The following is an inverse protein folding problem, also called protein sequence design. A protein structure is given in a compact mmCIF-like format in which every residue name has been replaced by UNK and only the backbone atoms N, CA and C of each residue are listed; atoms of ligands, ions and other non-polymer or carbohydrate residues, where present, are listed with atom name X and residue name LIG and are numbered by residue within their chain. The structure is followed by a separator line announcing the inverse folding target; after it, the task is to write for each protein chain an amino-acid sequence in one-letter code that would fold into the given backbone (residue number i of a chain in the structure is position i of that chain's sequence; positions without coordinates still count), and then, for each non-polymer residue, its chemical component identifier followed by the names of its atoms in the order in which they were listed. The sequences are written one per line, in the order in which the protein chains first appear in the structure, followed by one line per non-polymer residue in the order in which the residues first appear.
data_IF_826292350870
#
_entry.id   IF_826292350870
#
_cell.length_a   1.000
_cell.length_b   1.000
_cell.length_c   1.000
_cell.angle_alpha   90.00
_cell.angle_beta   90.00
_cell.angle_gamma   90.00
#
_symmetry.space_group_name_H-M   'P 1'
#
loop_
_entity.id
_entity.type
_entity.pdbx_description
1 polymer ?
#
# COMPACT_ATOMS: atom_id res chain seq x y z
N UNK A 1 41.49 34.50 -18.82
CA UNK A 1 41.21 34.64 -18.21
C UNK A 1 39.75 34.87 -18.05
N UNK A 2 39.22 34.90 -18.92
CA UNK A 2 37.51 35.24 -19.63
C UNK A 2 36.23 34.19 -19.44
N UNK A 3 36.66 32.98 -19.45
CA UNK A 3 35.91 31.93 -19.23
C UNK A 3 35.38 31.44 -17.65
N UNK A 4 36.14 32.01 -16.54
CA UNK A 4 36.13 31.44 -15.15
C UNK A 4 34.27 32.29 -15.00
N UNK A 5 33.96 33.55 -15.11
CA UNK A 5 32.82 34.22 -14.78
C UNK A 5 31.67 33.16 -15.71
N UNK A 6 31.48 32.48 -16.59
CA UNK A 6 30.74 32.07 -17.41
C UNK A 6 30.74 30.83 -16.72
N UNK A 7 31.75 30.09 -16.09
CA UNK A 7 31.46 28.81 -16.04
C UNK A 7 30.47 28.77 -14.61
N UNK A 8 31.78 29.74 -13.64
CA UNK A 8 30.56 29.78 -12.39
C UNK A 8 29.11 30.30 -12.58
N UNK A 9 28.68 31.17 -13.27
CA UNK A 9 27.31 31.42 -13.51
C UNK A 9 26.50 30.36 -14.02
N UNK A 10 27.06 28.60 -15.32
CA UNK A 10 26.28 28.13 -15.48
C UNK A 10 26.43 27.17 -14.28
N UNK A 11 27.31 27.45 -13.13
CA UNK A 11 27.08 26.23 -12.10
C UNK A 11 26.33 26.63 -11.22
N UNK A 12 25.91 27.78 -11.10
CA UNK A 12 24.74 28.44 -9.87
C UNK A 12 23.75 28.32 -10.75
N UNK A 13 23.49 28.20 -11.62
CA UNK A 13 22.55 27.82 -12.74
C UNK A 13 21.68 26.46 -13.09
N UNK A 14 22.56 25.54 -12.83
CA UNK A 14 22.60 24.18 -13.09
C UNK A 14 22.47 23.30 -11.73
N UNK A 15 23.06 23.93 -10.65
CA UNK A 15 22.93 23.47 -9.32
C UNK A 15 21.70 23.37 -8.57
N UNK A 16 20.46 24.19 -8.71
CA UNK A 16 19.36 24.11 -8.25
C UNK A 16 18.91 22.53 -8.49
N UNK A 17 19.07 22.52 -10.24
CA UNK A 17 18.24 21.79 -10.76
C UNK A 17 18.92 20.37 -10.09
N UNK A 18 20.25 20.08 -10.04
CA UNK A 18 21.03 18.75 -9.61
C UNK A 18 20.42 18.19 -8.60
N UNK A 19 19.84 19.47 -7.09
CA UNK A 19 19.44 19.05 -6.71
C UNK A 19 17.97 18.88 -6.03
N UNK A 20 17.50 18.86 -6.55
CA UNK A 20 15.71 18.63 -7.49
C UNK A 20 16.27 17.54 -7.64
N UNK A 21 16.75 17.02 -8.67
CA UNK A 21 17.14 15.70 -9.26
C UNK A 21 17.14 15.18 -8.02
N UNK A 22 18.62 15.17 -7.37
CA UNK A 22 18.63 13.99 -6.31
C UNK A 22 18.02 13.94 -5.35
N UNK A 23 16.91 15.29 -4.73
CA UNK A 23 15.44 15.16 -3.79
C UNK A 23 14.71 14.25 -4.59
N UNK A 24 14.16 14.08 -5.90
CA UNK A 24 13.46 13.38 -6.38
C UNK A 24 13.66 11.79 -6.58
N UNK A 25 15.01 11.33 -6.71
CA UNK A 25 15.45 9.85 -6.68
C UNK A 25 15.04 9.60 -5.74
N UNK A 26 15.14 10.60 -4.18
CA UNK A 26 14.99 9.94 -2.79
C UNK A 26 13.64 9.61 -2.72
N UNK A 27 12.73 10.44 -3.40
CA UNK A 27 11.24 9.51 -3.13
C UNK A 27 10.62 8.83 -3.96
N UNK A 28 11.21 8.78 -4.92
CA UNK A 28 10.88 7.51 -5.80
C UNK A 28 11.01 5.73 -4.69
N UNK A 29 11.80 6.39 -3.72
CA UNK A 29 11.58 4.99 -3.21
C UNK A 29 10.53 4.81 -1.84
N UNK A 30 9.36 5.39 -2.11
CA UNK A 30 8.50 4.84 -1.24
C UNK A 30 7.57 3.98 -1.89
N UNK A 31 7.64 3.58 -3.08
CA UNK A 31 7.64 2.39 -4.48
C UNK A 31 8.18 0.71 -3.74
N UNK A 32 9.46 1.52 -3.51
CA UNK A 32 10.67 0.42 -2.87
C UNK A 32 10.34 -0.22 -1.17
N UNK A 33 9.23 0.17 -0.88
CA UNK A 33 9.27 0.01 0.85
C UNK A 33 7.92 -1.08 0.86
N UNK A 34 6.92 -0.60 -0.20
CA UNK A 34 5.81 -1.59 0.15
C UNK A 34 6.18 -2.95 -0.17
N UNK A 35 5.86 -4.13 0.66
CA UNK A 35 6.08 -5.05 0.33
C UNK A 35 4.82 -5.78 -0.34
N UNK A 36 3.79 -5.56 -0.37
CA UNK A 36 2.70 -6.00 -1.57
C UNK A 36 3.45 -5.59 -2.61
N UNK A 37 2.21 -5.71 -3.73
CA UNK A 37 2.60 -5.16 -4.91
C UNK A 37 1.35 -4.23 -5.40
N UNK A 38 1.83 -2.97 -5.89
CA UNK A 38 0.97 -1.36 -5.95
C UNK A 38 0.08 -2.31 -7.44
N UNK A 39 -0.57 -1.90 -7.34
CA UNK A 39 -2.36 -2.30 -8.43
C UNK A 39 -1.55 -0.77 -9.74
N UNK A 40 -1.41 -1.84 -11.08
CA UNK A 40 -1.08 -1.00 -12.28
C UNK A 40 -2.41 -0.09 -12.86
N UNK A 41 -3.60 -0.62 -12.31
CA UNK A 41 -5.03 -0.12 -12.59
C UNK A 41 -5.78 0.80 -11.10
N UNK A 42 -6.66 1.15 -11.22
CA UNK A 42 -7.51 2.08 -10.39
C UNK A 42 -8.75 1.42 -9.93
N UNK A 43 -8.83 0.43 -9.12
CA UNK A 43 -9.74 -0.23 -8.71
C UNK A 43 -10.87 0.46 -7.16
N UNK A 44 -11.52 0.09 -7.05
CA UNK A 44 -12.86 0.41 -6.07
C UNK A 44 -13.84 -0.33 -5.39
N UNK A 45 -13.81 -0.47 -4.41
CA UNK A 45 -15.05 -1.44 -3.44
C UNK A 45 -15.83 -0.80 -2.30
N UNK A 46 -16.61 -1.16 -2.61
CA UNK A 46 -17.70 -0.23 -1.31
C UNK A 46 -17.10 0.35 -0.35
N UNK A 47 -17.19 1.69 -0.07
CA UNK A 47 -17.07 2.36 0.83
C UNK A 47 -17.87 1.85 2.26
N UNK A 48 -17.02 1.88 3.28
CA UNK A 48 -17.87 1.27 4.60
C UNK A 48 -18.16 2.64 5.23
N UNK A 49 -18.96 2.61 5.67
CA UNK A 49 -19.74 4.19 6.22
C UNK A 49 -18.95 4.39 7.95
N UNK A 50 -18.05 3.94 8.11
CA UNK A 50 -17.37 4.37 9.57
C UNK A 50 -16.16 4.81 8.91
N UNK A 51 -16.08 4.90 7.69
CA UNK A 51 -14.69 5.18 6.83
C UNK A 51 -13.59 4.50 7.24
N UNK A 52 -13.34 3.03 8.17
CA UNK A 52 -12.41 2.72 8.13
C UNK A 52 -11.88 2.08 6.63
N UNK A 53 -10.29 1.37 6.84
CA UNK A 53 -9.24 1.43 5.73
C UNK A 53 -10.14 -0.47 5.73
N UNK A 54 -10.01 -0.91 4.74
CA UNK A 54 -10.31 -2.78 4.46
C UNK A 54 -9.25 -3.20 4.13
N UNK A 55 -9.31 -4.62 4.86
CA UNK A 55 -8.37 -5.84 4.36
C UNK A 55 -9.57 -6.73 3.34
N UNK A 56 -9.23 -7.06 2.30
CA UNK A 56 -10.01 -7.69 2.05
C UNK A 56 -9.40 -8.40 1.07
N UNK A 57 -10.26 -9.89 1.05
CA UNK A 57 -10.07 -11.32 0.66
C UNK A 57 -10.91 -11.66 -0.50
N UNK A 58 -10.24 -12.38 -1.25
CA UNK A 58 -11.42 -13.19 -2.05
C UNK A 58 -11.84 -14.63 -1.72
N UNK A 59 -13.18 -14.49 -2.26
CA UNK A 59 -14.19 -15.82 -1.39
C UNK A 59 -13.53 -17.40 -1.70
N UNK A 60 -12.68 -17.07 -3.14
CA UNK A 60 -12.05 -18.56 -3.81
C UNK A 60 -11.04 -18.76 -2.83
N UNK A 61 -10.32 -18.08 -2.48
CA UNK A 61 -8.89 -18.29 -1.75
C UNK A 61 -8.50 -18.76 -0.53
N UNK A 62 -9.99 -19.00 0.50
CA UNK A 62 -10.07 -19.17 1.39
C UNK A 62 -10.40 -20.78 1.48
N UNK A 63 -10.77 -21.50 0.24
CA UNK A 63 -11.23 -22.73 -0.04
C UNK A 63 -10.27 -23.48 0.01
N UNK A 64 -10.51 -24.98 0.68
CA UNK A 64 -11.71 -25.22 1.76
C UNK A 64 -11.74 -24.98 2.99
N UNK A 65 -10.56 -23.88 3.72
CA UNK A 65 -10.50 -23.85 5.12
C UNK A 65 -11.10 -22.16 5.31
N UNK A 66 -12.19 -22.03 5.11
CA UNK A 66 -12.30 -20.16 5.35
C UNK A 66 -12.63 -19.83 6.56
N UNK A 67 -12.78 -20.48 7.64
CA UNK A 67 -12.61 -20.48 9.24
C UNK A 67 -10.95 -20.11 9.48
N UNK A 68 -10.23 -20.99 9.33
CA UNK A 68 -8.69 -20.88 9.10
C UNK A 68 -7.79 -19.88 8.80
N UNK A 69 -8.87 -19.81 7.43
CA UNK A 69 -7.99 -17.99 7.01
C UNK A 69 -8.44 -16.99 7.50
N UNK A 70 -9.51 -16.51 7.77
CA UNK A 70 -10.85 -15.92 8.69
C UNK A 70 -9.99 -15.36 10.08
N UNK A 71 -9.48 -16.47 11.09
CA UNK A 71 -8.87 -16.59 12.26
C UNK A 71 -7.39 -16.15 11.88
N UNK A 72 -6.96 -16.29 10.67
CA UNK A 72 -5.40 -15.48 10.14
C UNK A 72 -6.17 -14.48 9.93
N UNK A 73 -7.21 -13.68 9.48
CA UNK A 73 -7.29 -12.20 9.15
C UNK A 73 -7.38 -11.67 10.34
N UNK A 74 -8.46 -11.94 11.49
CA UNK A 74 -8.70 -11.50 12.44
C UNK A 74 -6.64 -11.50 13.81
N UNK A 75 -6.44 -12.12 13.54
CA UNK A 75 -5.36 -11.89 13.82
C UNK A 75 -3.87 -11.46 13.16
N UNK A 76 -4.04 -11.00 12.19
CA UNK A 76 -3.77 -9.40 11.44
C UNK A 76 -3.93 -8.49 12.17
N UNK A 77 -5.62 -8.21 12.21
CA UNK A 77 -6.27 -7.15 13.02
C UNK A 77 -5.75 -6.88 14.39
N UNK A 78 -6.01 -7.96 15.08
CA UNK A 78 -5.42 -7.94 16.22
C UNK A 78 -4.23 -6.99 16.74
N UNK A 79 -3.12 -7.96 15.67
CA UNK A 79 -1.95 -6.92 15.39
C UNK A 79 -1.79 -5.77 15.08
N UNK A 80 -2.46 -5.12 14.84
CA UNK A 80 -2.31 -3.43 14.67
C UNK A 80 -2.87 -2.67 16.23
N UNK A 81 -3.09 -3.72 17.19
CA UNK A 81 -3.26 -2.96 18.70
C UNK A 81 -4.11 -2.21 18.67
N UNK A 82 -3.88 -0.84 19.03
CA UNK A 82 -4.77 0.50 19.13
C UNK A 82 -5.13 1.19 17.42
N UNK A 83 -5.08 0.25 16.47
CA UNK A 83 -5.43 0.57 15.36
C UNK A 83 -6.35 -0.53 14.79
N UNK A 84 -6.58 -1.83 15.58
CA UNK A 84 -7.09 -2.23 14.54
C UNK A 84 -8.64 -1.84 14.59
N UNK A 85 -9.27 -1.26 15.53
CA UNK A 85 -10.40 -0.53 15.05
C UNK A 85 -11.19 0.67 14.15
N UNK A 86 -9.69 1.03 13.59
CA UNK A 86 -9.76 1.48 11.80
C UNK A 86 -9.47 0.75 10.18
N UNK A 87 -9.65 -0.85 11.00
CA UNK A 87 -9.77 -1.89 9.80
C UNK A 87 -10.96 -2.58 10.32
N UNK A 88 -11.39 -2.93 8.83
CA UNK A 88 -12.88 -3.73 8.51
C UNK A 88 -11.71 -4.80 7.63
N UNK A 89 -12.50 -6.12 7.61
CA UNK A 89 -12.18 -7.23 7.33
C UNK A 89 -13.41 -7.67 6.08
N UNK A 90 -13.50 -7.44 5.30
CA UNK A 90 -14.50 -7.58 4.18
C UNK A 90 -14.29 -8.76 3.17
N UNK A 91 -14.91 -9.65 2.58
CA UNK A 91 -14.51 -10.14 1.14
C UNK A 91 -14.76 -9.38 0.14
N UNK A 92 -14.45 -9.79 -1.18
CA UNK A 92 -14.84 -9.06 -2.50
C UNK A 92 -15.20 -10.10 -3.45
N UNK A 93 -15.95 -9.63 -4.27
CA UNK A 93 -16.48 -10.32 -5.19
C UNK A 93 -16.47 -9.79 -6.70
N UNK A 94 -15.50 -8.60 -6.65
CA UNK A 94 -14.99 -7.98 -7.93
C UNK A 94 -14.13 -8.44 -8.54
N UNK A 95 -15.04 -8.61 -9.80
CA UNK A 95 -14.34 -9.52 -10.80
C UNK A 95 -12.74 -9.45 -11.48
N UNK A 96 -12.47 -8.32 -11.18
CA UNK A 96 -11.36 -7.59 -11.57
C UNK A 96 -10.32 -8.02 -10.26
N UNK A 97 -10.89 -8.06 -9.53
CA UNK A 97 -9.69 -8.43 -8.38
C UNK A 97 -9.63 -9.91 -8.25
N UNK A 98 -10.89 -10.83 -8.62
CA UNK A 98 -10.88 -12.25 -8.64
C UNK A 98 -9.67 -12.32 -10.04
N UNK A 99 -9.52 -12.26 -10.74
CA UNK A 99 -9.27 -12.46 -12.32
C UNK A 99 -7.19 -12.55 -11.71
N UNK A 100 -7.11 -11.73 -10.59
CA UNK A 100 -5.67 -11.28 -10.20
C UNK A 100 -4.74 -12.47 -9.37
N UNK A 101 -3.82 -12.65 -9.67
CA UNK A 101 -2.52 -14.03 -9.19
C UNK A 101 -3.01 -13.45 -7.65
N UNK A 102 -2.33 -12.19 -7.11
CA UNK A 102 -2.43 -12.02 -5.27
C UNK A 102 -4.06 -11.84 -4.98
N UNK A 103 -4.30 -12.29 -3.65
CA UNK A 103 -5.36 -12.70 -3.33
C UNK A 103 -6.24 -12.03 -2.13
N UNK A 104 -5.04 -11.11 -1.10
CA UNK A 104 -5.23 -10.05 -0.39
C UNK A 104 -4.93 -8.92 -0.57
N UNK A 105 -5.87 -7.62 -0.41
CA UNK A 105 -5.51 -6.49 -0.72
C UNK A 105 -6.09 -5.28 0.82
N UNK A 106 -5.51 -3.99 0.65
CA UNK A 106 -5.65 -3.19 1.09
C UNK A 106 -6.63 -2.50 0.68
N UNK A 107 -7.88 -1.59 0.91
CA UNK A 107 -8.56 -0.56 0.51
C UNK A 107 -8.42 0.71 1.28
N UNK A 108 -8.21 1.85 1.37
CA UNK A 108 -8.63 2.89 1.76
C UNK A 108 -10.24 3.16 2.15
N UNK A 109 -9.81 4.39 2.62
CA UNK A 109 -11.42 4.92 3.63
C UNK A 109 -12.25 5.08 2.20
N UNK A 110 -12.10 5.53 1.01
CA UNK A 110 -12.86 5.65 0.02
C UNK A 110 -12.65 4.85 -0.90
N UNK A 111 -12.65 3.35 -0.60
CA UNK A 111 -12.76 2.58 -0.97
C UNK A 111 -11.97 1.77 -2.02
N UNK A 112 -10.78 2.46 -2.45
CA UNK A 112 -10.00 2.51 -3.28
C UNK A 112 -8.98 1.36 -3.33
N UNK A 113 -8.54 0.61 -3.95
CA UNK A 113 -7.83 -0.86 -3.07
C UNK A 113 -5.97 -0.11 -4.01
N UNK A 114 -5.39 -0.40 -3.32
CA UNK A 114 -3.81 0.11 -2.86
C UNK A 114 -2.83 -0.57 -3.42
N UNK A 115 -3.17 -1.84 -2.43
CA UNK A 115 -1.96 -2.88 -2.71
C UNK A 115 -2.23 -4.40 -2.79
N UNK A 116 -1.74 -4.90 -3.55
CA UNK A 116 -2.36 -6.80 -3.49
C UNK A 116 -1.30 -7.86 -2.76
N UNK A 117 -1.32 -8.91 -2.48
CA UNK A 117 -0.69 -9.57 -1.84
C UNK A 117 -0.90 -11.49 -1.93
N UNK A 118 -0.29 -12.03 -1.73
CA UNK A 118 -0.67 -13.57 -2.11
C UNK A 118 -1.44 -13.82 -1.04
N UNK A 119 -2.39 -15.16 -1.19
CA UNK A 119 -2.57 -15.38 -0.28
C UNK A 119 -2.74 -16.25 0.45
N UNK A 120 -1.34 -16.06 1.45
CA UNK A 120 -0.67 -16.79 2.31
C UNK A 120 -0.19 -16.74 3.61
N UNK A 121 -0.22 -17.45 4.19
CA UNK A 121 0.45 -16.74 5.88
C UNK A 121 1.65 -15.22 5.57
N UNK A 122 2.22 -15.71 4.47
CA UNK A 122 3.19 -14.95 4.20
C UNK A 122 3.25 -13.48 3.41
N UNK A 123 2.03 -13.25 3.12
CA UNK A 123 1.38 -12.39 2.36
C UNK A 123 0.55 -11.64 3.39
N UNK A 124 -0.27 -12.39 4.22
CA UNK A 124 -0.85 -11.97 5.54
C UNK A 124 0.62 -11.15 6.50
N UNK A 125 1.58 -11.53 6.83
CA UNK A 125 2.26 -10.88 7.40
C UNK A 125 2.90 -9.75 6.40
N UNK A 126 3.24 -9.40 5.17
CA UNK A 126 3.65 -8.64 4.31
C UNK A 126 2.70 -7.47 4.86
N UNK A 127 1.32 -8.06 4.55
CA UNK A 127 0.58 -7.03 4.55
C UNK A 127 0.00 -6.25 5.83
N UNK A 128 0.34 -7.00 7.35
CA UNK A 128 -0.06 -6.59 8.48
C UNK A 128 1.52 -5.24 8.79
N UNK A 129 2.98 -5.27 7.52
CA UNK A 129 3.60 -4.63 8.31
C UNK A 129 3.86 -3.36 7.20
N UNK A 130 2.79 -3.23 6.33
CA UNK A 130 2.41 -2.02 5.54
C UNK A 130 1.62 -1.50 5.81
N UNK A 131 -0.13 -2.17 6.56
CA UNK A 131 -1.22 -1.35 7.21
C UNK A 131 -0.25 -0.68 8.27
N UNK A 132 0.74 -1.56 9.13
CA UNK A 132 1.52 -0.86 10.63
C UNK A 132 2.11 0.61 10.18
N UNK A 133 2.89 0.60 8.80
CA UNK A 133 2.97 2.03 8.17
C UNK A 133 1.96 2.86 7.62
N UNK A 134 0.78 2.60 6.51
CA UNK A 134 0.04 3.27 6.79
C UNK A 134 -0.68 3.88 7.63
N UNK A 135 -1.34 3.29 8.35
CA UNK A 135 -1.73 3.79 9.55
C UNK A 135 -1.02 4.85 10.60
N UNK A 136 0.29 4.85 10.45
CA UNK A 136 1.28 5.48 11.30
C UNK A 136 0.83 6.78 10.60
N UNK A 137 0.88 7.11 9.13
CA UNK A 137 0.83 8.04 8.69
C UNK A 137 -0.20 8.97 8.83
N UNK A 138 -1.55 7.93 8.27
CA UNK A 138 -2.87 8.35 8.23
C UNK A 138 -3.33 9.47 9.63
N UNK A 139 -2.86 9.25 10.61
CA UNK A 139 -3.25 9.66 12.04
C UNK A 139 -2.70 11.06 12.37
N UNK A 140 -2.33 11.64 11.37
CA UNK A 140 -2.37 13.12 11.42
C UNK A 140 -3.17 14.04 10.78
#
# INVERSE_FOLDING_TARGET
MRKLPLFLMLLVLVTPFAVSIALLDSKQNIADKARGEWLQSTYYVDQPDDLSWQVLWRNQDCQPNCDAWFNLLQRVKMALGKNQDKIILSSTDLDELRAMDNGLFIANQKGLVLLSYQATDDGAYKLLKDLKVLLKHNSQ
#
